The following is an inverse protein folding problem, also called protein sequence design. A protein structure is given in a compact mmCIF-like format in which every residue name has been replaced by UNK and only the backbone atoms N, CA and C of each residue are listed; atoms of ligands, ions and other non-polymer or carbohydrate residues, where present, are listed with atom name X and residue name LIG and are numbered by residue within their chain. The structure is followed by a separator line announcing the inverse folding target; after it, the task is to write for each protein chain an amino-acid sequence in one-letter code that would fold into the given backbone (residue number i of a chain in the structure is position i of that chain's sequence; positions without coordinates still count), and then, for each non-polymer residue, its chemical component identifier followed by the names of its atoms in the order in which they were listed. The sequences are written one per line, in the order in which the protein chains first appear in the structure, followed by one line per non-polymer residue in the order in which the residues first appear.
data_IF_087841031713
#
_entry.id   IF_087841031713
#
_cell.length_a   1.000
_cell.length_b   1.000
_cell.length_c   1.000
_cell.angle_alpha   90.00
_cell.angle_beta   90.00
_cell.angle_gamma   90.00
#
_symmetry.space_group_name_H-M   'P 1'
#
loop_
_entity.id
_entity.type
_entity.pdbx_description
1 polymer ?
#
# COMPACT_ATOMS: atom_id res chain seq x y z
N UNK A 1 10.05 13.48 16.63
CA UNK A 1 9.35 13.08 15.78
C UNK A 1 8.36 12.93 14.48
N UNK A 2 7.87 12.31 13.96
CA UNK A 2 7.29 12.44 12.96
C UNK A 2 6.51 12.81 12.55
N UNK A 3 6.25 14.49 12.18
CA UNK A 3 4.73 14.92 12.40
C UNK A 3 4.28 15.18 10.83
N UNK A 4 2.78 15.06 10.48
CA UNK A 4 2.31 14.59 9.46
C UNK A 4 0.96 15.72 9.69
N UNK A 5 0.89 16.70 10.39
CA UNK A 5 -0.45 17.19 10.85
C UNK A 5 -0.54 18.48 9.41
N UNK A 6 -1.90 18.28 9.39
CA UNK A 6 -2.69 19.14 8.42
C UNK A 6 -2.16 18.82 6.57
N UNK A 7 -1.52 17.54 6.84
CA UNK A 7 -1.61 16.42 5.95
C UNK A 7 -2.65 15.79 5.07
N UNK A 8 -3.27 15.60 4.14
CA UNK A 8 -3.84 14.16 3.93
C UNK A 8 -3.77 13.32 3.18
N UNK A 9 -4.23 12.36 3.96
CA UNK A 9 -3.40 10.95 3.14
C UNK A 9 -4.70 9.97 2.93
N UNK A 10 -5.00 9.60 1.56
CA UNK A 10 -5.50 8.65 1.03
C UNK A 10 -4.90 6.78 1.13
N UNK A 11 -5.72 6.03 1.70
CA UNK A 11 -5.03 4.66 1.55
C UNK A 11 -6.08 3.27 1.08
N UNK A 12 -5.63 3.22 -0.05
CA UNK A 12 -6.12 1.89 -0.89
C UNK A 12 -6.60 0.71 0.15
N UNK A 13 -7.45 0.30 -0.11
CA UNK A 13 -7.62 -1.13 0.96
C UNK A 13 -7.66 -1.25 2.39
N UNK A 14 -8.23 -0.19 2.84
CA UNK A 14 -7.96 0.30 4.41
C UNK A 14 -8.56 -0.24 5.30
N UNK A 15 -9.92 -1.24 4.92
CA UNK A 15 -10.56 -1.68 6.05
C UNK A 15 -9.86 -2.50 7.07
N UNK A 16 -8.69 -3.35 6.55
CA UNK A 16 -8.21 -3.99 7.35
C UNK A 16 -6.56 -4.69 6.92
N UNK A 17 -5.94 -5.50 7.82
CA UNK A 17 -4.51 -5.72 8.20
C UNK A 17 -3.27 -4.65 7.67
N UNK A 18 -2.77 -4.55 6.82
CA UNK A 18 -1.19 -3.56 6.38
C UNK A 18 -2.47 -2.61 6.32
N UNK A 19 -3.19 -2.21 5.13
CA UNK A 19 -3.71 -0.93 4.97
C UNK A 19 -4.47 -0.62 6.03
N UNK A 20 -4.54 -0.88 7.03
CA UNK A 20 -5.53 -0.52 8.06
C UNK A 20 -4.23 0.36 9.54
N UNK A 21 -3.09 -0.93 9.59
CA UNK A 21 -2.19 -0.30 10.32
C UNK A 21 -1.39 0.98 9.58
N UNK A 22 -1.68 0.52 8.14
CA UNK A 22 -0.96 2.10 7.77
C UNK A 22 -1.78 3.67 8.11
N UNK A 23 -2.75 3.14 7.62
CA UNK A 23 -4.01 4.08 8.07
C UNK A 23 -3.91 4.74 9.47
N UNK A 24 -4.12 4.11 10.37
CA UNK A 24 -3.85 4.29 11.77
C UNK A 24 -2.47 4.86 12.20
N UNK A 25 -1.48 4.58 11.82
CA UNK A 25 -0.44 4.67 11.75
C UNK A 25 0.03 6.52 11.19
N UNK A 26 -0.34 6.69 10.66
CA UNK A 26 -0.33 8.07 9.58
C UNK A 26 -1.03 9.09 10.11
N UNK A 27 -2.41 8.93 10.85
CA UNK A 27 -3.28 9.31 12.00
C UNK A 27 -2.68 9.57 13.03
N UNK A 28 -1.89 8.75 13.67
CA UNK A 28 -1.33 9.20 14.95
C UNK A 28 -0.03 10.01 14.92
N UNK A 29 0.60 9.76 13.47
CA UNK A 29 1.60 11.37 12.86
C UNK A 29 0.61 12.42 12.43
N UNK A 30 -0.60 12.68 12.92
CA UNK A 30 -1.58 13.64 12.61
C UNK A 30 -1.59 13.63 11.41
N UNK A 31 -1.67 13.07 10.21
CA UNK A 31 -2.59 13.51 9.07
C UNK A 31 -3.95 12.70 9.06
N UNK A 32 -5.20 13.41 8.54
CA UNK A 32 -6.07 13.33 8.02
C UNK A 32 -6.37 12.30 7.01
N UNK A 33 -7.31 11.50 7.27
CA UNK A 33 -7.17 10.28 6.35
C UNK A 33 -8.27 10.13 5.61
N UNK A 34 -8.15 9.43 4.00
CA UNK A 34 -9.40 8.71 3.77
C UNK A 34 -9.51 7.58 3.24
N UNK A 35 -10.51 6.95 3.80
CA UNK A 35 -9.95 5.28 3.92
C UNK A 35 -11.01 4.60 3.10
N UNK A 36 -10.60 4.01 1.71
CA UNK A 36 -10.72 3.25 0.77
C UNK A 36 -11.41 1.90 0.66
N UNK A 37 -12.29 1.27 0.63
CA UNK A 37 -12.68 0.36 1.12
C UNK A 37 -13.10 -0.40 -0.05
N UNK A 38 -14.06 -1.49 -0.62
CA UNK A 38 -14.71 -2.43 -1.47
C UNK A 38 -15.87 -2.63 -1.16
N UNK A 39 -15.96 -3.95 -0.24
CA UNK A 39 -16.73 -4.91 0.65
C UNK A 39 -16.94 -4.72 2.18
N UNK A 40 -16.13 -4.48 2.83
CA UNK A 40 -16.37 -4.46 3.94
C UNK A 40 -16.06 -3.44 5.06
N UNK A 41 -17.00 -2.43 4.81
CA UNK A 41 -17.55 -0.95 5.28
C UNK A 41 -17.79 -1.21 6.94
N UNK A 42 -18.69 -2.25 7.35
CA UNK A 42 -18.20 -1.95 9.14
C UNK A 42 -16.99 -2.26 9.34
N UNK A 43 -15.94 -2.39 9.04
CA UNK A 43 -14.10 -2.36 9.46
C UNK A 43 -14.01 -1.23 9.71
N UNK A 44 -13.85 -0.77 7.99
CA UNK A 44 -13.65 0.86 7.81
C UNK A 44 -14.06 2.14 8.95
N UNK A 45 -15.22 1.77 8.96
CA UNK A 45 -16.05 2.53 9.90
C UNK A 45 -15.60 2.81 11.55
N UNK A 46 -15.13 1.14 11.68
CA UNK A 46 -14.79 1.23 13.03
C UNK A 46 -13.46 1.35 12.94
N UNK A 47 -12.48 1.82 12.04
CA UNK A 47 -11.29 1.69 12.00
C UNK A 47 -11.34 3.64 12.21
N UNK A 48 -12.13 4.33 11.30
CA UNK A 48 -12.65 5.67 11.44
C UNK A 48 -12.94 6.19 12.44
N UNK A 49 -13.56 5.23 13.34
CA UNK A 49 -13.68 5.89 14.79
C UNK A 49 -12.50 6.07 15.17
N UNK A 50 -11.93 5.21 15.97
CA UNK A 50 -10.70 5.24 16.35
C UNK A 50 -9.37 6.16 15.77
N UNK A 51 -9.90 6.18 14.67
CA UNK A 51 -8.78 7.66 14.47
C UNK A 51 -9.98 8.94 14.60
N UNK A 52 -10.70 8.97 14.23
CA UNK A 52 -11.57 10.59 15.29
C UNK A 52 -11.20 10.62 16.53
N UNK A 53 -11.24 9.65 17.54
CA UNK A 53 -10.36 9.45 18.33
C UNK A 53 -8.63 10.60 19.33
N UNK A 54 -7.97 10.17 18.15
CA UNK A 54 -6.98 10.68 17.63
C UNK A 54 -6.97 12.23 17.47
N UNK A 55 -8.40 12.80 17.11
CA UNK A 55 -8.78 13.76 16.94
C UNK A 55 -8.54 14.20 15.59
N UNK A 56 -8.40 13.84 14.21
CA UNK A 56 -7.93 13.81 13.05
C UNK A 56 -9.32 13.44 12.02
N UNK A 57 -9.51 14.59 11.56
CA UNK A 57 -10.55 14.15 10.19
C UNK A 57 -10.74 12.93 9.47
N UNK A 58 -11.62 12.40 8.98
CA UNK A 58 -11.58 10.77 8.36
C UNK A 58 -12.81 10.90 7.46
N UNK A 59 -12.31 10.58 6.09
CA UNK A 59 -13.67 9.56 5.29
C UNK A 59 -13.44 8.52 5.09
N UNK A 60 -14.86 7.90 4.86
CA UNK A 60 -14.70 6.56 4.45
C UNK A 60 -15.28 6.31 2.75
N UNK A 61 -15.06 5.58 2.21
CA UNK A 61 -14.97 6.03 0.93
C UNK A 61 -15.30 4.74 -0.23
N UNK A 62 -16.26 4.16 -0.56
CA UNK A 62 -16.41 3.08 -1.19
C UNK A 62 -16.02 3.25 -2.94
N UNK A 63 -14.91 2.40 -3.09
CA UNK A 63 -14.77 2.43 -4.67
C UNK A 63 -13.63 1.15 -5.02
N UNK A 64 -13.73 0.90 -6.55
CA UNK A 64 -12.88 -0.25 -6.59
C UNK A 64 -11.99 0.46 -7.51
N UNK A 65 -10.79 0.48 -7.28
CA UNK A 65 -9.54 0.66 -7.69
C UNK A 65 -8.91 0.34 -8.88
N UNK A 66 -9.64 -1.02 -9.42
CA UNK A 66 -9.65 -2.11 -10.80
C UNK A 66 -10.64 -1.18 -11.59
N UNK A 67 -11.55 0.02 -11.26
CA UNK A 67 -12.41 0.70 -12.00
C UNK A 67 -11.80 2.74 -12.10
N UNK A 68 -11.47 2.79 -13.46
CA UNK A 68 -11.37 4.04 -13.05
C UNK A 68 -12.32 5.58 -12.88
N UNK A 69 -13.70 4.59 -12.83
CA UNK A 69 -14.40 5.68 -12.45
C UNK A 69 -14.91 5.98 -11.38
N UNK A 70 -14.43 4.91 -10.43
CA UNK A 70 -14.66 4.97 -9.09
C UNK A 70 -13.55 5.66 -8.45
N UNK A 71 -12.39 5.38 -9.44
CA UNK A 71 -10.96 6.41 -8.71
C UNK A 71 -11.45 8.11 -8.86
N UNK A 72 -11.91 8.19 -10.11
CA UNK A 72 -11.96 9.89 -10.78
C UNK A 72 -13.25 9.90 -8.82
N UNK A 73 -14.27 9.73 -9.25
CA UNK A 73 -15.43 9.52 -8.09
C UNK A 73 -14.90 9.93 -6.70
N UNK A 74 -13.33 8.92 -6.43
CA UNK A 74 -12.94 9.47 -5.28
C UNK A 74 -11.72 10.28 -4.73
N UNK A 75 -11.36 10.26 -6.09
CA UNK A 75 -10.27 11.99 -5.69
C UNK A 75 -11.35 13.04 -6.30
N UNK A 76 -12.42 13.47 -6.75
CA UNK A 76 -13.15 14.39 -6.72
C UNK A 76 -13.50 14.59 -5.25
N UNK A 77 -14.29 14.16 -4.32
CA UNK A 77 -14.82 13.57 -2.92
C UNK A 77 -13.57 13.95 -2.56
N UNK A 78 -12.57 13.65 -2.41
CA UNK A 78 -11.13 14.17 -1.87
C UNK A 78 -11.05 15.90 -1.76
N UNK A 79 -10.63 16.23 -2.88
CA UNK A 79 -11.10 17.63 -3.45
C UNK A 79 -12.00 18.46 -2.76
N UNK A 80 -13.15 17.92 -2.61
CA UNK A 80 -14.34 18.49 -2.55
C UNK A 80 -14.55 19.02 -0.98
N UNK A 81 -13.76 17.27 -0.12
CA UNK A 81 -14.01 17.42 1.31
C UNK A 81 -12.89 18.11 1.96
N UNK A 82 -11.44 18.01 1.43
CA UNK A 82 -10.42 18.16 2.26
C UNK A 82 -10.12 18.72 1.72
N UNK A 83 -10.12 19.79 -0.08
CA UNK A 83 -9.24 20.23 -0.77
C UNK A 83 -7.87 20.10 -0.97
N UNK A 84 -7.21 18.90 -0.46
CA UNK A 84 -6.22 18.60 -0.47
C UNK A 84 -5.62 17.46 -0.85
N UNK A 85 -4.71 16.45 -1.05
CA UNK A 85 -4.06 15.04 -1.38
C UNK A 85 -2.16 15.33 -1.03
N UNK A 86 -2.00 14.68 -0.19
CA UNK A 86 -0.60 14.93 0.04
C UNK A 86 0.28 13.65 -0.58
N UNK A 87 -0.43 12.83 0.33
CA UNK A 87 -0.13 11.31 0.71
C UNK A 87 -1.30 10.13 -0.36
N UNK A 88 -0.57 9.38 -0.66
CA UNK A 88 -1.22 8.09 -1.31
C UNK A 88 -0.31 6.83 -0.96
N UNK A 89 -0.87 5.79 -0.14
CA UNK A 89 -0.77 4.73 -0.34
C UNK A 89 -1.33 3.81 -1.12
N UNK A 90 -1.13 2.94 -2.14
CA UNK A 90 -1.59 2.19 -2.99
C UNK A 90 -1.50 0.93 -2.20
N UNK A 91 -1.80 0.52 -1.50
CA UNK A 91 -2.18 -1.36 -0.62
C UNK A 91 -3.24 -1.78 -0.83
N UNK A 92 -4.44 -2.01 -1.87
CA UNK A 92 -5.46 -2.68 -2.40
C UNK A 92 -4.67 -3.91 -3.18
N UNK A 93 -5.18 -4.67 -3.19
CA UNK A 93 -4.33 -6.30 -3.88
C UNK A 93 -5.45 -6.96 -4.09
N UNK A 94 -5.36 -7.61 -5.36
CA UNK A 94 -6.10 -8.81 -5.17
C UNK A 94 -5.56 -9.77 -6.23
N UNK A 95 -6.12 -11.19 -6.24
CA UNK A 95 -4.97 -12.28 -6.64
C UNK A 95 -5.32 -13.29 -5.99
N UNK A 96 -5.93 -14.74 -6.55
CA UNK A 96 -5.73 -15.80 -5.85
C UNK A 96 -4.32 -16.77 -6.00
N UNK A 97 -3.94 -17.27 -4.78
CA UNK A 97 -3.28 -18.80 -4.88
C UNK A 97 -3.25 -19.80 -6.12
N UNK A 98 -2.81 -19.98 -7.43
CA UNK A 98 -3.03 -20.28 -7.95
C UNK A 98 -1.66 -21.26 -8.97
N UNK A 99 -1.81 -22.06 -9.29
CA UNK A 99 -0.45 -22.72 -10.57
C UNK A 99 -1.00 -21.45 -11.33
N UNK A 100 0.14 -21.51 -11.98
CA UNK A 100 0.60 -20.88 -12.93
C UNK A 100 0.20 -21.59 -14.66
N UNK A 101 0.38 -23.09 -14.55
CA UNK A 101 -0.71 -23.88 -15.78
C UNK A 101 -1.59 -23.27 -15.30
N UNK A 102 -2.66 -22.90 -14.65
CA UNK A 102 -3.86 -22.77 -14.35
C UNK A 102 -4.69 -21.17 -14.61
N UNK A 103 -3.66 -20.22 -14.73
CA UNK A 103 -4.39 -19.25 -14.39
C UNK A 103 -4.95 -18.69 -15.83
N UNK A 104 -6.31 -18.14 -15.69
CA UNK A 104 -6.79 -17.46 -16.67
C UNK A 104 -6.54 -16.50 -17.23
N UNK A 105 -6.56 -15.74 -18.21
CA UNK A 105 -6.71 -14.48 -18.65
C UNK A 105 -7.74 -13.71 -17.74
N UNK A 106 -8.85 -14.00 -17.33
CA UNK A 106 -9.32 -13.18 -16.39
C UNK A 106 -8.83 -13.02 -15.07
N UNK A 107 -8.18 -14.17 -14.49
CA UNK A 107 -7.44 -13.66 -13.48
C UNK A 107 -6.24 -12.87 -13.32
N UNK A 108 -5.18 -13.30 -14.45
CA UNK A 108 -4.31 -12.21 -15.14
C UNK A 108 -4.71 -10.98 -15.11
N UNK A 109 -5.42 -10.51 -15.94
CA UNK A 109 -6.30 -9.05 -15.96
C UNK A 109 -6.56 -8.34 -14.70
N UNK A 110 -7.39 -9.20 -14.01
CA UNK A 110 -7.79 -8.71 -13.02
C UNK A 110 -6.89 -8.38 -11.60
N UNK A 111 -5.91 -9.21 -11.79
CA UNK A 111 -4.90 -8.81 -11.20
C UNK A 111 -3.72 -7.93 -11.45
N UNK A 112 -3.40 -7.64 -12.63
CA UNK A 112 -2.77 -6.19 -12.74
C UNK A 112 -3.64 -5.05 -12.78
N UNK A 113 -4.63 -5.24 -13.23
CA UNK A 113 -5.64 -4.16 -13.08
C UNK A 113 -5.90 -3.49 -11.65
N UNK A 114 -5.96 -4.43 -10.71
CA UNK A 114 -5.98 -3.81 -9.17
C UNK A 114 -4.78 -3.51 -8.74
N UNK A 115 -3.65 -4.58 -8.74
CA UNK A 115 -2.05 -4.23 -8.46
C UNK A 115 -1.43 -3.40 -8.78
N UNK A 116 -1.70 -3.20 -10.41
CA UNK A 116 -0.56 -2.42 -11.04
C UNK A 116 -1.17 -1.08 -11.49
N UNK A 117 -2.39 -1.47 -12.59
CA UNK A 117 -2.84 -0.60 -13.22
C UNK A 117 -3.90 0.81 -12.20
N UNK A 118 -4.27 0.57 -11.03
CA UNK A 118 -4.22 1.31 -10.50
C UNK A 118 -3.76 2.58 -9.40
N UNK A 119 -2.22 1.75 -9.15
CA UNK A 119 -1.54 2.89 -8.99
C UNK A 119 -1.20 3.92 -9.57
N UNK A 120 -0.99 3.53 -10.91
CA UNK A 120 -0.78 4.44 -12.20
C UNK A 120 -2.30 5.65 -12.33
N UNK A 121 -3.10 5.18 -12.70
CA UNK A 121 -4.61 5.91 -12.72
C UNK A 121 -4.52 6.43 -11.16
N UNK A 122 -4.42 5.88 -9.90
CA UNK A 122 -4.25 6.79 -8.99
C UNK A 122 -4.20 8.21 -9.09
N UNK A 123 -2.45 8.06 -9.44
CA UNK A 123 -1.35 9.18 -9.82
C UNK A 123 -1.67 9.89 -10.93
N UNK A 124 -2.31 9.42 -11.80
CA UNK A 124 -3.10 10.48 -12.49
C UNK A 124 -3.84 10.98 -13.05
N UNK A 125 -4.72 10.71 -12.06
CA UNK A 125 -6.04 11.41 -11.59
C UNK A 125 -6.01 12.33 -10.48
N UNK A 126 -4.88 12.07 -9.27
CA UNK A 126 -4.57 12.51 -8.41
C UNK A 126 -3.52 13.76 -8.63
N UNK A 127 -2.76 13.47 -10.05
CA UNK A 127 -1.79 14.41 -10.01
C UNK A 127 -1.34 15.97 -9.70
N UNK A 128 -2.73 16.78 -10.25
CA UNK A 128 -2.72 18.39 -9.25
C UNK A 128 -3.23 18.20 -8.13
N UNK A 129 -3.61 17.36 -7.77
CA UNK A 129 -3.79 17.62 -6.18
C UNK A 129 -2.76 17.45 -5.45
N UNK A 130 -1.55 16.41 -6.11
CA UNK A 130 -0.62 15.78 -5.40
C UNK A 130 0.70 17.40 -5.40
N UNK A 131 0.48 17.65 -6.62
CA UNK A 131 1.55 18.92 -6.76
C UNK A 131 0.82 19.76 -5.96
N UNK A 132 0.06 20.47 -5.21
CA UNK A 132 -0.32 21.20 -4.26
C UNK A 132 0.38 20.95 -3.18
N UNK A 133 1.19 20.00 -3.08
CA UNK A 133 1.29 19.16 -1.59
C UNK A 133 2.17 20.57 -1.34
N UNK A 134 1.74 21.16 -0.13
CA UNK A 134 3.64 22.14 0.64
C UNK A 134 4.60 21.00 1.14
N UNK A 135 5.94 20.97 -0.15
CA UNK A 135 6.87 20.65 0.31
C UNK A 135 6.51 19.24 -1.03
N UNK A 136 6.87 17.83 -0.53
CA UNK A 136 6.62 16.98 -1.65
C UNK A 136 5.78 16.22 -1.57
N UNK A 137 4.66 15.64 -2.22
CA UNK A 137 3.83 14.79 -2.14
C UNK A 137 4.59 13.50 -1.91
N UNK A 138 3.67 12.54 -1.75
CA UNK A 138 4.56 10.82 -1.64
C UNK A 138 3.20 10.36 -1.90
N UNK A 139 3.88 8.80 -2.90
CA UNK A 139 3.10 8.20 -3.40
C UNK A 139 3.77 6.75 -2.96
N UNK A 140 3.52 5.21 -2.10
CA UNK A 140 3.39 4.76 -1.76
C UNK A 140 2.42 3.52 -2.23
N UNK A 141 3.53 2.53 -3.12
CA UNK A 141 2.68 1.22 -3.58
C UNK A 141 3.46 0.06 -2.28
N UNK A 142 2.37 -0.53 -1.93
CA UNK A 142 2.75 -2.12 -1.26
C UNK A 142 2.94 -3.18 -2.30
N UNK A 143 4.04 -3.64 -2.43
CA UNK A 143 5.04 -5.29 -3.09
C UNK A 143 4.74 -6.11 -1.80
N UNK A 144 5.46 -7.06 -2.19
CA UNK A 144 5.50 -8.61 -1.78
C UNK A 144 6.61 -8.92 -2.15
N UNK A 145 7.22 -10.06 -1.26
CA UNK A 145 8.59 -11.09 -1.48
C UNK A 145 8.64 -11.53 -2.68
N UNK A 146 7.16 -11.69 -3.48
CA UNK A 146 7.10 -12.59 -4.76
C UNK A 146 7.52 -11.83 -5.78
N UNK A 147 7.21 -10.09 -5.41
CA UNK A 147 8.18 -9.23 -6.48
C UNK A 147 9.64 -9.92 -6.89
N UNK A 148 10.45 -10.40 -5.87
CA UNK A 148 11.62 -10.94 -6.24
C UNK A 148 11.81 -12.45 -6.26
N UNK A 149 10.88 -13.19 -5.38
CA UNK A 149 11.25 -14.41 -5.17
C UNK A 149 10.13 -15.48 -5.78
N UNK A 150 10.08 -16.61 -6.10
CA UNK A 150 9.34 -17.65 -6.50
C UNK A 150 8.79 -18.01 -5.14
N UNK A 151 7.11 -18.24 -5.46
CA UNK A 151 6.92 -18.78 -4.17
C UNK A 151 5.29 -19.22 -4.59
N UNK A 152 5.26 -20.58 -3.92
CA UNK A 152 4.56 -21.58 -4.64
C UNK A 152 3.04 -20.77 -5.19
N UNK A 153 2.42 -21.34 -5.98
CA UNK A 153 1.13 -20.58 -6.32
C UNK A 153 0.88 -19.25 -6.31
N UNK A 154 1.81 -18.63 -6.03
CA UNK A 154 1.92 -16.81 -5.72
C UNK A 154 1.91 -16.08 -7.25
N UNK A 155 2.65 -17.04 -8.23
CA UNK A 155 3.07 -16.29 -9.38
C UNK A 155 2.18 -14.88 -9.92
N UNK A 156 0.52 -15.19 -10.44
CA UNK A 156 0.20 -14.11 -11.34
C UNK A 156 0.47 -13.12 -10.07
N UNK A 157 0.00 -12.97 -8.54
CA UNK A 157 0.56 -11.94 -8.02
C UNK A 157 2.40 -11.39 -7.55
N UNK A 158 2.94 -12.22 -7.40
CA UNK A 158 4.22 -12.14 -7.33
C UNK A 158 4.89 -11.19 -8.69
N UNK A 159 4.01 -11.83 -10.26
CA UNK A 159 4.59 -10.91 -10.80
C UNK A 159 3.93 -9.22 -10.94
N UNK A 160 2.60 -9.74 -10.42
CA UNK A 160 2.33 -8.54 -10.82
C UNK A 160 2.84 -7.50 -9.95
N UNK A 161 3.46 -7.83 -8.60
CA UNK A 161 4.40 -7.06 -7.37
C UNK A 161 5.56 -6.43 -8.11
N UNK A 162 6.33 -7.19 -9.17
CA UNK A 162 7.56 -6.83 -9.60
C UNK A 162 6.90 -5.85 -10.90
N UNK A 163 6.25 -5.91 -11.25
CA UNK A 163 5.53 -4.82 -12.48
C UNK A 163 5.06 -3.58 -11.35
N UNK A 164 4.64 -3.54 -10.69
CA UNK A 164 4.03 -2.40 -9.76
C UNK A 164 5.64 -1.87 -9.42
N UNK A 165 6.61 -2.59 -8.88
CA UNK A 165 8.20 -1.85 -8.26
C UNK A 165 8.57 -1.50 -9.72
N UNK A 166 8.47 -2.00 -11.04
CA UNK A 166 8.92 -1.30 -12.40
C UNK A 166 8.48 -0.46 -12.45
N UNK A 167 7.38 -0.02 -12.67
CA UNK A 167 6.30 1.10 -12.95
C UNK A 167 6.47 2.37 -11.73
N UNK A 168 6.51 1.87 -10.63
CA UNK A 168 6.75 3.19 -9.30
C UNK A 168 8.25 3.67 -10.09
N UNK A 169 9.07 3.24 -10.52
CA UNK A 169 10.48 3.69 -11.04
C UNK A 169 9.99 5.08 -12.37
N UNK A 170 9.17 4.33 -12.86
CA UNK A 170 8.98 4.82 -14.16
C UNK A 170 8.18 6.27 -13.44
N UNK A 171 7.02 6.25 -12.78
CA UNK A 171 6.23 7.17 -12.09
C UNK A 171 7.19 7.85 -11.08
N UNK A 172 8.41 7.76 -10.74
CA UNK A 172 9.54 8.04 -10.26
C UNK A 172 10.07 9.28 -10.72
N UNK A 173 10.80 8.78 -12.33
CA UNK A 173 11.33 9.90 -13.10
C UNK A 173 10.46 10.73 -13.82
N UNK A 174 9.23 10.58 -14.13
CA UNK A 174 8.39 11.12 -14.74
C UNK A 174 7.79 12.20 -13.71
N UNK A 175 7.53 11.96 -12.34
CA UNK A 175 6.99 12.94 -11.42
C UNK A 175 8.03 13.74 -10.61
N UNK A 176 9.21 13.23 -10.69
CA UNK A 176 10.46 14.00 -9.42
C UNK A 176 10.23 15.42 -9.71
N UNK A 177 10.20 16.01 -10.65
CA UNK A 177 10.58 17.33 -11.13
C UNK A 177 9.64 18.15 -10.53
N UNK A 178 8.14 17.25 -10.19
CA UNK A 178 6.37 18.13 -9.92
C UNK A 178 6.39 17.84 -8.36
N UNK A 179 7.57 17.45 -7.90
CA UNK A 179 7.90 17.55 -6.20
C UNK A 179 6.71 16.16 -6.26
N UNK A 180 6.85 15.47 -6.37
CA UNK A 180 6.17 14.16 -5.87
C UNK A 180 7.28 13.09 -5.68
N UNK A 181 7.47 12.06 -4.95
CA UNK A 181 8.15 11.05 -4.89
C UNK A 181 7.22 9.94 -5.00
N UNK A 182 7.90 8.84 -5.58
CA UNK A 182 7.37 7.19 -5.33
C UNK A 182 8.19 6.60 -5.13
N UNK A 183 7.58 5.88 -4.15
CA UNK A 183 8.34 4.80 -3.99
C UNK A 183 7.69 3.29 -3.11
N UNK A 184 8.14 2.74 -2.91
CA UNK A 184 7.46 0.95 -2.89
C UNK A 184 8.15 0.30 -1.64
N UNK A 185 6.95 -0.17 -0.63
CA UNK A 185 7.64 -0.99 0.62
C UNK A 185 7.40 -2.19 -0.28
N UNK A 186 8.24 -3.23 0.45
CA UNK A 186 7.78 -4.40 0.21
C UNK A 186 7.97 -5.49 1.38
N UNK A 187 6.71 -6.07 1.44
CA UNK A 187 6.63 -6.55 3.29
C UNK A 187 7.35 -7.99 2.67
N UNK A 188 7.68 -8.62 3.98
CA UNK A 188 7.78 -9.71 3.91
C UNK A 188 6.33 -10.88 4.19
N UNK A 189 6.42 -11.72 4.96
CA UNK A 189 5.11 -12.47 5.58
C UNK A 189 4.76 -12.13 6.36
N UNK A 190 3.60 -11.62 6.61
CA UNK A 190 2.53 -10.57 7.22
C UNK A 190 1.51 -11.42 7.71
N UNK A 191 1.08 -11.50 9.04
CA UNK A 191 0.09 -12.19 9.19
C UNK A 191 -1.10 -11.37 9.39
N UNK A 192 -1.53 -11.66 8.09
CA UNK A 192 -2.82 -10.76 7.83
C UNK A 192 -4.12 -11.95 7.34
N UNK A 193 -5.44 -11.70 6.98
CA UNK A 193 -6.67 -12.51 6.99
C UNK A 193 -6.00 -13.48 5.40
N UNK A 194 -5.48 -12.68 4.70
CA UNK A 194 -4.59 -13.21 3.01
C UNK A 194 -4.08 -13.86 2.93
N UNK A 195 -2.66 -14.29 4.53
CA UNK A 195 -1.88 -14.86 4.81
C UNK A 195 -2.21 -16.13 5.65
N UNK A 196 -2.98 -16.17 6.58
CA UNK A 196 -2.90 -17.02 7.85
C UNK A 196 -3.99 -18.19 7.15
N UNK A 197 -5.01 -17.74 6.52
CA UNK A 197 -6.13 -18.67 5.51
C UNK A 197 -5.82 -19.41 4.58
N UNK A 198 -4.19 -19.21 4.40
CA UNK A 198 -3.58 -19.94 2.99
C UNK A 198 -3.63 -21.18 3.04
N UNK A 199 -3.87 -22.25 2.63
CA UNK A 199 -2.74 -23.57 2.18
C UNK A 199 -1.41 -23.38 2.43
N UNK A 200 -1.06 -24.17 3.71
CA UNK A 200 0.31 -24.53 4.45
C UNK A 200 0.43 -23.20 4.76
N UNK A 201 -0.25 -22.00 5.63
CA UNK A 201 0.05 -21.20 5.93
C UNK A 201 1.27 -21.65 7.25
N UNK A 202 1.04 -22.35 8.27
CA UNK A 202 1.62 -22.62 8.97
C UNK A 202 3.23 -23.44 8.47
N UNK A 203 3.35 -24.10 7.63
CA UNK A 203 4.77 -24.49 6.74
C UNK A 203 5.64 -23.41 6.66
N UNK A 204 4.54 -21.84 5.99
CA UNK A 204 5.09 -20.85 5.46
C UNK A 204 5.81 -19.90 6.31
N UNK A 205 5.17 -20.06 7.52
CA UNK A 205 5.63 -19.15 8.42
C UNK A 205 6.76 -19.71 9.20
N UNK A 206 6.53 -21.08 9.33
CA UNK A 206 7.74 -21.99 10.39
C UNK A 206 8.97 -21.82 9.42
N UNK A 207 8.97 -22.05 8.00
CA UNK A 207 9.83 -21.73 6.88
C UNK A 207 10.32 -20.23 6.86
N UNK A 208 9.54 -19.17 7.56
CA UNK A 208 10.04 -17.82 7.56
C UNK A 208 10.52 -17.38 8.68
N UNK A 209 10.56 -17.99 10.21
CA UNK A 209 11.51 -17.92 11.16
C UNK A 209 12.94 -18.24 11.29
N UNK A 210 13.27 -19.61 10.16
CA UNK A 210 14.63 -19.86 9.94
C UNK A 210 15.23 -18.64 9.11
N UNK A 211 14.78 -17.67 8.52
CA UNK A 211 15.26 -17.29 7.76
C UNK A 211 15.53 -15.50 8.16
N UNK A 212 14.82 -15.14 9.39
CA UNK A 212 14.65 -14.31 9.84
C UNK A 212 16.54 -13.87 10.80
N UNK A 213 16.57 -12.95 10.43
CA UNK A 213 17.98 -12.68 10.68
C UNK A 213 18.01 -11.54 12.06
N UNK A 214 16.66 -10.50 12.24
CA UNK A 214 16.53 -10.39 13.62
C UNK A 214 15.96 -10.60 15.07
N UNK A 215 15.92 -12.39 14.90
CA UNK A 215 15.62 -13.31 16.23
C UNK A 215 14.24 -14.08 15.63
N UNK A 216 13.57 -14.25 16.62
CA UNK A 216 12.29 -14.73 16.63
C UNK A 216 10.78 -14.49 16.39
N UNK A 217 11.31 -12.62 16.21
CA UNK A 217 10.01 -11.91 15.82
C UNK A 217 9.94 -12.01 14.25
N UNK A 218 8.61 -12.35 14.25
CA UNK A 218 7.85 -12.58 12.84
C UNK A 218 8.09 -10.42 12.08
N UNK A 219 7.81 -10.53 10.97
CA UNK A 219 7.06 -9.06 10.53
C UNK A 219 5.65 -8.78 10.78
N UNK A 220 5.47 -7.88 11.58
CA UNK A 220 4.12 -7.52 11.73
C UNK A 220 3.39 -6.29 10.73
N UNK A 221 2.08 -6.28 10.67
CA UNK A 221 1.77 -5.15 9.98
C UNK A 221 1.87 -3.49 10.33
N UNK A 222 2.33 -3.10 11.12
CA UNK A 222 3.47 -2.50 12.24
C UNK A 222 4.40 -2.06 11.53
N UNK A 223 5.31 -2.75 11.88
CA UNK A 223 6.82 -3.22 11.40
C UNK A 223 6.35 -2.05 9.40
N UNK A 224 5.37 -2.41 9.04
CA UNK A 224 5.25 -2.16 7.42
C UNK A 224 4.86 -0.90 7.62
N UNK A 225 3.79 -0.59 8.10
CA UNK A 225 3.23 0.94 8.81
C UNK A 225 4.63 2.01 9.06
N UNK A 226 5.02 1.52 9.70
CA UNK A 226 6.47 2.49 10.27
C UNK A 226 7.16 2.80 8.65
N UNK A 227 7.62 1.68 8.23
CA UNK A 227 8.10 1.96 6.53
C UNK A 227 7.57 3.16 5.88
N UNK A 228 6.38 2.94 5.82
CA UNK A 228 4.82 3.67 4.89
C UNK A 228 5.18 5.15 5.65
N UNK A 229 5.26 5.43 7.17
CA UNK A 229 5.34 6.50 7.70
C UNK A 229 6.39 7.14 7.38
N UNK A 230 7.59 6.25 7.36
CA UNK A 230 8.92 6.92 6.76
C UNK A 230 8.60 7.31 5.58
N UNK A 231 8.42 6.66 4.55
CA UNK A 231 8.27 7.32 3.13
C UNK A 231 7.52 8.60 2.88
N UNK A 232 6.28 8.58 3.54
CA UNK A 232 4.99 9.45 3.91
C UNK A 232 5.56 10.75 4.81
N UNK A 233 6.64 10.99 5.14
CA UNK A 233 7.30 12.14 5.60
C UNK A 233 8.37 12.84 4.56
N UNK A 234 9.21 14.04 5.19
CA UNK A 234 9.98 14.85 4.29
C UNK A 234 10.96 14.44 4.37
N UNK A 235 11.72 12.97 6.05
CA UNK A 235 12.90 12.75 6.21
C UNK A 235 12.76 11.18 4.64
N UNK A 236 12.16 11.55 3.87
CA UNK A 236 11.71 10.39 2.79
C UNK A 236 12.22 11.37 1.31
N UNK A 237 12.45 12.64 1.49
CA UNK A 237 11.96 13.63 -0.04
C UNK A 237 13.33 13.28 -0.78
N UNK A 238 14.51 12.71 -0.32
CA UNK A 238 16.18 12.17 -1.37
C UNK A 238 15.71 11.03 -1.58
N UNK A 239 14.71 10.29 -1.21
CA UNK A 239 14.30 8.76 -1.32
C UNK A 239 12.95 8.62 -2.90
N UNK A 240 14.01 8.25 -4.05
CA UNK A 240 12.93 8.20 -4.94
C UNK A 240 13.21 7.10 -6.05
N UNK A 241 11.66 6.62 -6.81
CA UNK A 241 12.27 5.54 -6.76
C UNK A 241 12.56 4.02 -6.03
N UNK A 242 12.74 4.13 -5.06
CA UNK A 242 13.19 3.01 -4.10
C UNK A 242 11.83 1.83 -4.10
N UNK A 243 13.14 0.49 -3.85
CA UNK A 243 12.43 -0.46 -2.99
C UNK A 243 12.72 -0.82 -1.20
N UNK A 244 12.26 -0.11 -0.69
CA UNK A 244 12.31 -0.44 0.95
C UNK A 244 11.72 -1.60 1.68
N UNK A 245 12.36 -2.52 1.25
CA UNK A 245 12.48 -4.03 1.86
C UNK A 245 11.83 -4.06 3.34
N UNK A 246 10.99 -4.47 4.16
CA UNK A 246 10.94 -5.48 5.40
C UNK A 246 10.57 -6.51 5.91
N UNK A 247 11.49 -6.92 6.25
CA UNK A 247 11.04 -8.55 5.90
C UNK A 247 12.10 -9.19 6.60
N UNK A 248 12.63 -8.82 7.97
CA UNK A 248 13.55 -9.01 9.26
C UNK A 248 15.12 -9.79 8.17
N UNK A 249 15.33 -9.26 7.05
CA UNK A 249 16.37 -9.93 6.48
C UNK A 249 16.27 -11.30 5.43
N UNK A 250 15.05 -12.40 5.66
CA UNK A 250 14.55 -13.14 5.04
C UNK A 250 14.74 -13.50 3.96
N UNK A 251 14.75 -12.35 2.81
CA UNK A 251 15.62 -12.32 1.37
C UNK A 251 16.77 -12.23 1.19
N UNK A 252 17.73 -12.08 2.11
CA UNK A 252 19.17 -11.57 1.87
C UNK A 252 19.74 -13.10 2.33
N UNK A 253 19.60 -14.10 3.02
CA UNK A 253 20.18 -15.17 2.75
C UNK A 253 19.17 -16.88 2.70
N UNK A 254 19.93 -17.64 2.19
CA UNK A 254 19.42 -19.24 1.96
C UNK A 254 18.76 -19.91 2.86
#
# INVERSE_FOLDING_TARGET
MIDLTGRVALVTGSSRGIGAACAYRLAEAGADLVLNYVTSRSAADGLAERIRDLGRRVAVVKADVAERDDIESMIEFIEDHFGRLDIIVSNAASGGFRSMMSITEQNFTGTMKTNVLALIQLVQVASKLLEKSPGRAKVIGLSSHGAALAVPMYGCVGGSKAALESFARHLALELGDRGINVNIVRAGLVATDSTTNLPYADLMFEGRKWRSMTGDRFVEKEDVANAVLFLASPLSDMVQGETLTVDCGAQVHI
#
